data_IF_722985966881
#
_entry.id   IF_722985966881
#
_cell.length_a   1.000
_cell.length_b   1.000
_cell.length_c   1.000
_cell.angle_alpha   90.00
_cell.angle_beta   90.00
_cell.angle_gamma   90.00
#
_symmetry.space_group_name_H-M   'P 1'
#
loop_
_entity.id
_entity.type
_entity.pdbx_description
1 polymer ?
#
# COMPACT_ATOMS: atom_id res chain seq x y z
N UNK A 1 1.52 -11.44 -13.18
CA UNK A 1 2.74 -12.16 -12.81
C UNK A 1 2.69 -12.79 -11.50
N UNK A 2 2.63 -13.86 -10.97
CA UNK A 2 2.29 -14.38 -9.63
C UNK A 2 4.00 -14.46 -8.99
N UNK A 3 3.85 -13.94 -8.23
CA UNK A 3 4.77 -13.18 -7.07
C UNK A 3 5.73 -14.57 -6.77
N UNK A 4 6.18 -15.74 -7.16
CA UNK A 4 6.80 -17.17 -6.17
C UNK A 4 7.71 -16.13 -4.82
N UNK A 5 6.81 -17.10 -4.00
CA UNK A 5 7.76 -16.86 -2.49
C UNK A 5 8.35 -17.38 -1.90
N UNK A 6 9.81 -17.14 -1.90
CA UNK A 6 10.74 -18.39 -2.27
C UNK A 6 10.87 -19.17 -1.10
N UNK A 7 10.10 -20.44 -0.93
CA UNK A 7 9.75 -21.25 0.28
C UNK A 7 11.53 -21.10 0.77
N UNK A 8 11.76 -21.20 1.97
CA UNK A 8 13.26 -21.06 2.50
C UNK A 8 12.83 -22.69 3.42
N UNK A 9 13.74 -23.47 2.74
CA UNK A 9 13.73 -24.96 3.45
C UNK A 9 14.29 -25.06 5.25
N UNK A 10 13.48 -25.57 5.73
CA UNK A 10 13.23 -26.29 7.01
C UNK A 10 14.50 -25.28 8.12
N UNK A 11 12.94 -24.53 8.96
CA UNK A 11 13.23 -24.37 10.84
C UNK A 11 11.44 -24.08 10.14
N UNK A 12 10.83 -23.16 11.70
CA UNK A 12 9.60 -22.47 11.61
C UNK A 12 9.67 -21.27 10.50
N UNK A 13 8.65 -21.06 9.94
CA UNK A 13 9.46 -20.13 8.83
C UNK A 13 8.17 -19.07 10.03
N UNK A 14 9.02 -18.20 10.73
CA UNK A 14 8.67 -17.39 10.69
C UNK A 14 8.11 -15.86 9.90
N UNK A 15 6.56 -15.76 10.05
CA UNK A 15 6.46 -14.84 8.87
C UNK A 15 7.01 -13.74 9.00
N UNK A 16 7.02 -12.79 7.89
CA UNK A 16 7.95 -11.64 7.73
C UNK A 16 6.92 -10.26 8.53
N UNK A 17 6.45 -10.33 9.47
CA UNK A 17 4.60 -10.02 10.12
C UNK A 17 4.30 -10.45 11.20
N UNK A 18 3.62 -9.53 11.77
CA UNK A 18 2.80 -10.20 12.93
C UNK A 18 1.41 -10.62 12.49
N UNK A 19 1.84 -12.24 12.59
CA UNK A 19 0.46 -12.91 12.70
C UNK A 19 -1.18 -12.31 13.32
N UNK A 20 -1.03 -12.11 14.69
CA UNK A 20 -1.92 -11.36 15.22
C UNK A 20 -2.49 -10.13 14.59
N UNK A 21 -1.61 -9.25 13.85
CA UNK A 21 -2.45 -7.75 13.56
C UNK A 21 -2.41 -8.40 12.23
N UNK A 22 -1.96 -9.43 11.51
CA UNK A 22 -2.29 -10.19 10.01
C UNK A 22 -3.87 -10.21 9.92
N UNK A 23 -4.27 -11.22 10.85
CA UNK A 23 -5.24 -12.32 11.25
C UNK A 23 -6.13 -10.52 11.92
N UNK A 24 -6.04 -9.59 12.55
CA UNK A 24 -7.34 -8.58 13.03
C UNK A 24 -7.61 -8.09 11.69
N UNK A 25 -5.99 -7.53 10.73
CA UNK A 25 -6.58 -6.81 9.49
C UNK A 25 -7.19 -7.37 8.63
N UNK A 26 -7.23 -8.67 8.40
CA UNK A 26 -8.07 -9.46 7.52
C UNK A 26 -9.62 -9.64 7.67
N UNK A 27 -9.77 -9.85 8.95
CA UNK A 27 -11.22 -10.05 9.58
C UNK A 27 -11.74 -8.73 9.32
N UNK A 28 -10.71 -7.64 9.90
CA UNK A 28 -11.49 -6.05 9.42
C UNK A 28 -11.94 -5.98 8.03
N UNK A 29 -10.90 -6.54 7.09
CA UNK A 29 -11.08 -6.27 5.66
C UNK A 29 -12.03 -7.05 5.25
N UNK A 30 -12.69 -8.27 5.44
CA UNK A 30 -13.57 -9.24 5.32
C UNK A 30 -14.50 -8.80 5.33
N UNK A 31 -14.66 -7.89 6.81
CA UNK A 31 -15.90 -7.53 6.78
C UNK A 31 -16.36 -6.08 6.00
N UNK A 32 -15.64 -5.54 5.56
CA UNK A 32 -15.91 -4.32 4.48
C UNK A 32 -16.66 -4.46 3.61
N UNK A 33 -18.07 -3.45 2.89
CA UNK A 33 -18.11 -3.70 1.41
C UNK A 33 -17.31 -2.48 0.92
N UNK A 34 -17.41 -2.78 -0.27
CA UNK A 34 -17.11 -1.94 -1.29
C UNK A 34 -15.39 -2.14 -1.60
N UNK A 35 -15.12 -0.86 -1.68
CA UNK A 35 -13.40 -0.57 -1.59
C UNK A 35 -12.64 -1.25 -0.11
N UNK A 36 -11.22 -1.62 -0.73
CA UNK A 36 -10.52 -1.86 0.37
C UNK A 36 -9.95 -1.30 0.50
N UNK A 37 -10.39 -0.32 1.56
CA UNK A 37 -9.37 1.05 1.84
C UNK A 37 -9.03 0.93 3.28
N UNK A 38 -7.72 1.20 3.42
CA UNK A 38 -7.10 1.47 5.08
C UNK A 38 -6.21 1.99 5.00
N UNK A 39 -6.29 3.25 6.48
CA UNK A 39 -4.97 3.96 6.59
C UNK A 39 -3.52 3.52 6.35
N UNK A 40 -2.71 4.18 5.78
CA UNK A 40 -1.39 3.51 5.08
C UNK A 40 -0.85 2.99 6.40
N UNK A 41 -0.90 3.73 7.45
CA UNK A 41 0.34 3.64 8.40
C UNK A 41 -0.55 1.95 9.24
N UNK A 42 -2.10 1.91 9.33
CA UNK A 42 -2.61 0.86 9.53
C UNK A 42 -2.35 -0.41 8.61
N UNK A 43 -1.97 -0.12 7.25
CA UNK A 43 -1.09 -1.15 6.36
C UNK A 43 0.21 -1.66 6.85
N UNK A 44 1.02 -0.67 7.69
CA UNK A 44 2.11 -0.69 7.67
C UNK A 44 2.14 -1.70 9.74
N UNK A 45 1.39 -1.55 10.05
CA UNK A 45 1.18 -2.13 11.09
C UNK A 45 1.25 -3.60 11.69
N UNK A 46 2.08 -4.20 11.55
CA UNK A 46 2.19 -5.79 11.65
C UNK A 46 3.12 -6.52 10.82
N UNK A 47 3.49 -5.66 9.18
CA UNK A 47 4.23 -5.61 8.40
C UNK A 47 5.74 -4.83 8.29
N UNK A 48 6.07 -5.54 8.51
CA UNK A 48 7.75 -5.52 9.12
C UNK A 48 8.23 -5.81 7.79
N UNK A 49 8.39 -6.88 6.90
CA UNK A 49 9.36 -7.31 6.21
C UNK A 49 8.87 -8.26 4.94
N UNK A 50 7.46 -8.43 4.61
CA UNK A 50 6.53 -8.77 3.50
C UNK A 50 7.04 -8.04 2.20
N UNK A 51 7.81 -8.15 1.32
CA UNK A 51 8.37 -7.90 0.68
C UNK A 51 6.84 -8.02 -0.67
N UNK A 52 6.18 -8.78 -0.80
CA UNK A 52 5.31 -9.87 -1.45
C UNK A 52 3.84 -8.49 -1.02
N UNK A 53 3.65 -7.91 -0.29
CA UNK A 53 2.62 -7.16 -0.02
C UNK A 53 2.51 -5.62 -0.91
N UNK A 54 3.69 -5.04 -1.24
CA UNK A 54 3.73 -4.19 -1.45
C UNK A 54 4.90 -4.15 -2.70
N UNK A 55 5.01 -3.55 -4.13
CA UNK A 55 5.75 -3.35 -4.62
C UNK A 55 6.53 -4.42 -4.98
N UNK A 56 6.07 -5.67 -5.36
CA UNK A 56 6.66 -6.98 -5.24
C UNK A 56 7.28 -7.33 -6.58
N UNK A 57 6.81 -6.09 -7.56
CA UNK A 57 7.65 -6.39 -8.95
C UNK A 57 9.11 -5.78 -8.70
N UNK A 58 9.64 -5.35 -7.71
CA UNK A 58 11.07 -4.63 -7.84
C UNK A 58 12.05 -5.10 -7.12
N UNK A 59 11.88 -6.50 -7.21
CA UNK A 59 13.20 -7.80 -6.93
C UNK A 59 13.88 -7.71 -8.38
N UNK A 60 15.34 -7.41 -8.06
CA UNK A 60 16.05 -7.39 -6.48
C UNK A 60 15.96 -6.31 -5.93
N UNK A 61 15.90 -5.34 -6.34
CA UNK A 61 16.21 -4.10 -5.55
C UNK A 61 14.91 -3.22 -5.00
N UNK A 62 14.15 -4.41 -4.14
CA UNK A 62 13.16 -3.98 -3.76
C UNK A 62 13.31 -3.07 -2.07
N UNK A 63 13.05 -1.92 -1.96
CA UNK A 63 13.88 -0.66 -0.92
C UNK A 63 13.62 -1.24 0.32
N UNK A 64 12.70 -2.65 0.52
CA UNK A 64 12.01 -2.87 2.02
C UNK A 64 10.83 -2.41 2.39
N UNK A 65 10.03 -2.94 3.47
CA UNK A 65 8.78 -2.54 3.62
C UNK A 65 8.74 -1.15 4.53
N UNK A 66 10.17 -1.06 5.56
CA UNK A 66 10.52 -0.13 6.50
C UNK A 66 10.81 1.06 5.32
N UNK A 67 11.32 1.31 4.29
CA UNK A 67 11.38 2.20 3.65
C UNK A 67 10.53 2.94 2.77
N UNK A 68 9.23 2.08 2.53
CA UNK A 68 7.68 2.30 2.18
C UNK A 68 7.14 3.42 3.39
N UNK A 69 7.02 2.57 4.21
CA UNK A 69 6.69 3.34 5.89
C UNK A 69 7.24 4.66 5.84
N UNK A 70 8.65 4.30 5.96
CA UNK A 70 8.95 6.03 6.12
C UNK A 70 8.83 6.79 5.37
N UNK A 71 8.78 6.78 3.34
CA UNK A 71 8.36 7.71 2.95
C UNK A 71 6.71 8.01 3.21
N UNK A 72 6.06 7.49 3.49
CA UNK A 72 4.39 7.74 3.59
C UNK A 72 4.47 8.30 4.98
N UNK A 73 5.43 7.86 6.21
CA UNK A 73 5.09 8.49 7.37
C UNK A 73 5.68 10.01 7.07
N UNK A 74 6.49 10.36 6.65
CA UNK A 74 6.83 11.67 6.21
C UNK A 74 6.40 12.21 5.47
N UNK A 75 5.62 11.95 4.20
CA UNK A 75 4.48 12.43 3.56
C UNK A 75 3.32 13.02 4.36
N UNK A 76 2.69 12.25 5.72
CA UNK A 76 1.89 12.47 6.35
C UNK A 76 2.32 13.69 7.48
N UNK A 77 3.65 14.11 7.54
CA UNK A 77 3.67 15.07 8.92
C UNK A 77 3.98 16.57 7.40
N UNK A 78 3.35 16.39 6.34
CA UNK A 78 3.73 17.81 5.23
C UNK A 78 1.91 17.88 5.17
N UNK A 79 1.36 19.62 6.19
CA UNK A 79 0.64 20.03 5.34
C UNK A 79 -0.21 20.29 4.38
N UNK A 80 0.20 19.92 3.27
CA UNK A 80 -0.31 19.49 1.96
C UNK A 80 -0.65 17.96 1.65
N UNK A 81 -0.69 17.19 2.12
CA UNK A 81 -1.44 15.49 2.54
C UNK A 81 -2.28 15.50 3.60
N UNK A 82 -3.26 15.36 3.34
CA UNK A 82 -4.54 15.13 4.55
C UNK A 82 -4.60 13.76 5.11
N UNK A 83 -4.10 13.03 3.84
CA UNK A 83 -4.29 11.51 4.30
C UNK A 83 -3.67 10.60 3.35
N UNK A 84 -3.51 9.31 3.88
CA UNK A 84 -2.47 8.48 2.82
C UNK A 84 -3.48 6.96 3.41
N UNK A 85 -4.11 6.59 2.21
CA UNK A 85 -4.97 5.54 2.28
C UNK A 85 -3.78 4.01 1.05
N UNK A 86 -3.79 3.02 1.82
CA UNK A 86 -3.79 1.57 0.73
C UNK A 86 -5.03 1.15 -0.04
N UNK A 87 -4.80 0.79 -0.86
CA UNK A 87 -6.14 -0.05 -1.62
C UNK A 87 -5.38 -1.26 -1.81
N UNK A 88 -6.27 -2.24 -0.63
CA UNK A 88 -6.08 -3.46 -0.88
C UNK A 88 -6.86 -4.43 -2.49
N UNK A 89 -5.60 -4.85 -3.13
CA UNK A 89 -6.25 -5.50 -4.04
C UNK A 89 -6.31 -6.85 -4.13
N UNK A 90 -5.38 -8.02 -3.05
CA UNK A 90 -5.82 -8.91 -2.89
C UNK A 90 -6.11 -10.16 -1.42
N UNK A 91 -6.80 -10.48 -1.03
CA UNK A 91 -6.24 -11.44 0.59
C UNK A 91 -6.18 -12.74 -0.04
N UNK A 92 -5.22 -13.43 0.30
CA UNK A 92 -5.02 -14.10 -0.18
C UNK A 92 -5.49 -15.54 1.20
N UNK A 93 -6.53 -16.44 1.02
CA UNK A 93 -7.26 -16.65 2.02
C UNK A 93 -6.62 -18.07 2.83
N UNK A 94 -6.32 -18.61 1.61
CA UNK A 94 -5.12 -20.58 2.31
C UNK A 94 -3.63 -19.88 2.02
N UNK A 95 -3.12 -18.35 1.87
CA UNK A 95 -1.29 -18.05 2.21
C UNK A 95 -1.20 -17.26 3.62
N UNK A 96 -0.52 -17.47 4.59
CA UNK A 96 0.04 -17.02 5.69
C UNK A 96 0.96 -15.83 4.96
N UNK A 97 0.24 -15.00 4.27
CA UNK A 97 0.88 -13.19 3.54
C UNK A 97 0.06 -12.28 3.88
N UNK A 98 0.82 -11.23 4.39
CA UNK A 98 0.18 -10.02 4.29
C UNK A 98 -0.84 -9.79 3.45
N UNK A 99 -2.35 -8.62 3.25
CA UNK A 99 -2.78 -8.59 2.54
C UNK A 99 -1.98 -7.27 1.75
N UNK A 100 -2.13 -8.06 0.14
CA UNK A 100 -1.13 -6.85 -1.02
C UNK A 100 -2.17 -5.30 -1.40
N UNK A 101 -0.96 -4.58 -1.64
CA UNK A 101 -2.05 -3.65 -2.37
C UNK A 101 -0.85 -3.24 -3.55
N UNK A 102 -1.37 -2.76 -4.70
CA UNK A 102 -0.72 -2.18 -5.43
C UNK A 102 -0.79 -0.74 -5.84
N UNK A 103 -1.69 -0.07 -5.03
CA UNK A 103 -1.86 1.25 -4.86
C UNK A 103 -1.82 2.26 -3.62
N UNK A 104 -1.56 2.94 -3.39
CA UNK A 104 -1.38 3.75 -2.63
C UNK A 104 -2.26 5.34 -3.19
N UNK A 105 -3.52 5.59 -1.89
CA UNK A 105 -4.17 7.07 -2.65
C UNK A 105 -3.64 8.40 -1.63
N UNK A 106 -3.24 9.36 -2.36
CA UNK A 106 -2.53 10.25 -1.44
C UNK A 106 -3.81 11.58 -1.61
N UNK A 107 -4.33 12.05 -0.28
CA UNK A 107 -5.20 13.03 -0.17
C UNK A 107 -4.60 14.38 0.11
N UNK A 108 -5.08 15.56 -0.79
CA UNK A 108 -4.33 16.47 -0.44
C UNK A 108 -3.92 17.80 -1.07
N UNK A 109 -2.84 18.93 -1.46
CA UNK A 109 -2.90 19.86 -2.08
C UNK A 109 -1.70 19.56 -2.93
N UNK A 110 -0.65 18.44 -2.63
CA UNK A 110 0.74 18.36 -3.38
C UNK A 110 0.32 17.80 -4.55
N UNK A 111 1.38 18.44 -5.40
CA UNK A 111 1.33 18.14 -6.86
C UNK A 111 2.02 16.97 -7.15
N UNK A 112 1.81 16.30 -7.84
CA UNK A 112 2.03 14.93 -8.89
C UNK A 112 3.48 15.09 -8.82
N UNK A 113 4.07 15.88 -9.09
CA UNK A 113 6.03 16.16 -9.58
C UNK A 113 6.33 16.19 -8.44
N UNK A 114 5.50 17.05 -7.08
CA UNK A 114 6.51 16.86 -6.14
C UNK A 114 6.37 15.66 -4.93
N UNK A 115 5.03 15.06 -5.24
CA UNK A 115 5.03 13.63 -4.74
C UNK A 115 5.85 12.92 -5.12
N UNK A 116 5.90 12.89 -6.80
CA UNK A 116 7.09 11.58 -7.38
C UNK A 116 8.34 11.72 -6.81
N UNK A 117 8.84 13.47 -6.09
CA UNK A 117 10.41 13.67 -5.73
C UNK A 117 10.09 12.70 -4.23
N UNK A 118 9.31 13.07 -3.77
CA UNK A 118 9.57 12.82 -2.00
C UNK A 118 9.44 11.47 -2.38
N UNK A 119 9.03 9.98 -3.20
CA UNK A 119 8.19 8.94 -3.18
C UNK A 119 9.39 8.05 -4.12
N UNK A 120 10.68 9.03 -4.54
CA UNK A 120 11.52 8.56 -6.00
C UNK A 120 12.13 6.89 -5.21
N UNK A 121 12.68 7.45 -3.88
CA UNK A 121 13.28 5.76 -3.21
C UNK A 121 12.25 4.63 -3.34
N UNK A 122 11.10 4.65 -3.24
CA UNK A 122 10.31 3.46 -3.63
C UNK A 122 9.89 3.33 -4.82
N UNK A 123 10.54 3.96 -5.82
CA UNK A 123 10.28 3.55 -6.65
C UNK A 123 9.31 2.92 -7.95
N UNK A 124 7.97 4.53 -7.22
CA UNK A 124 6.81 4.09 -8.10
C UNK A 124 6.90 4.34 -9.53
N UNK A 125 5.95 3.09 -10.30
CA UNK A 125 5.86 2.69 -12.07
C UNK A 125 5.58 4.15 -12.18
N UNK A 126 4.14 4.53 -11.28
CA UNK A 126 3.09 5.62 -11.93
C UNK A 126 3.08 6.63 -10.97
N UNK A 127 2.90 7.96 -10.43
CA UNK A 127 2.47 8.94 -9.90
C UNK A 127 1.36 9.67 -10.96
N UNK A 128 0.72 9.82 -10.47
CA UNK A 128 -0.69 11.23 -10.96
C UNK A 128 -1.81 11.47 -10.28
N UNK A 129 -2.52 12.13 -10.64
CA UNK A 129 -3.95 12.91 -10.39
C UNK A 129 -5.14 11.31 -10.70
N UNK A 130 -5.79 11.02 -9.65
CA UNK A 130 -6.66 9.93 -9.66
C UNK A 130 -7.72 10.40 -11.64
N UNK A 131 -8.21 11.14 -11.50
CA UNK A 131 -9.14 12.05 -12.76
C UNK A 131 -8.02 11.15 -13.94
N UNK A 132 -6.75 10.60 -14.14
CA UNK A 132 -5.93 10.39 -14.97
C UNK A 132 -6.39 8.84 -15.22
N UNK A 133 -6.86 8.32 -14.37
CA UNK A 133 -6.99 7.15 -14.41
C UNK A 133 -8.56 6.91 -15.14
N UNK A 134 -8.89 6.88 -16.10
CA UNK A 134 -9.81 6.79 -17.06
C UNK A 134 -10.45 5.44 -17.06
N UNK A 135 -10.40 4.30 -15.93
CA UNK A 135 -11.26 3.49 -15.62
C UNK A 135 -11.91 3.80 -13.94
N UNK A 136 -12.57 4.12 -13.83
CA UNK A 136 -13.85 3.98 -12.62
C UNK A 136 -12.93 3.93 -11.70
N UNK A 137 -12.91 5.82 -11.02
CA UNK A 137 -13.05 6.44 -9.62
C UNK A 137 -13.98 6.19 -8.45
N UNK A 138 -13.43 5.24 -7.64
CA UNK A 138 -14.71 4.75 -6.98
C UNK A 138 -15.33 5.63 -6.37
N UNK A 139 -16.54 5.74 -6.19
CA UNK A 139 -17.19 7.05 -5.54
C UNK A 139 -16.94 7.12 -4.07
N UNK A 140 -16.51 6.13 -2.83
CA UNK A 140 -15.78 6.14 -1.52
C UNK A 140 -14.13 6.61 -1.66
N UNK A 141 -13.88 6.77 -2.71
CA UNK A 141 -12.49 7.27 -2.70
C UNK A 141 -13.00 8.78 -2.59
N UNK A 142 -13.70 9.98 -3.23
CA UNK A 142 -14.41 10.99 -4.04
C UNK A 142 -14.82 11.50 -2.98
N UNK A 143 -15.82 10.99 -2.15
CA UNK A 143 -16.48 11.33 -0.91
C UNK A 143 -15.78 11.07 0.67
N UNK A 144 -14.33 10.46 0.91
CA UNK A 144 -13.85 10.54 1.81
C UNK A 144 -13.20 11.37 2.19
N UNK A 145 -12.42 12.62 1.35
CA UNK A 145 -12.33 13.43 1.91
C UNK A 145 -12.69 14.64 0.89
N UNK A 146 -12.85 16.47 0.92
CA UNK A 146 -13.18 17.08 -0.15
C UNK A 146 -11.61 17.41 -0.55
N UNK A 147 -10.75 16.70 -0.81
CA UNK A 147 -9.47 17.15 -0.77
C UNK A 147 -9.18 16.50 -2.34
N UNK A 148 -8.27 16.97 -3.41
CA UNK A 148 -7.95 16.51 -4.50
C UNK A 148 -7.24 14.89 -3.65
N UNK A 149 -7.36 14.12 -4.85
CA UNK A 149 -6.78 12.63 -4.98
C UNK A 149 -5.61 12.24 -5.89
N UNK A 150 -4.22 11.73 -5.47
CA UNK A 150 -3.09 11.41 -6.19
C UNK A 150 -3.18 10.01 -6.06
N UNK A 151 -2.62 8.95 -7.13
CA UNK A 151 -2.07 7.97 -7.01
C UNK A 151 -1.13 7.50 -6.99
N UNK A 152 -0.05 6.95 -5.76
CA UNK A 152 1.18 6.41 -6.55
C UNK A 152 0.59 4.30 -7.05
N UNK A 153 1.27 4.04 -7.97
CA UNK A 153 1.45 3.04 -8.40
C UNK A 153 2.45 1.80 -9.04
N UNK A 154 2.46 0.75 -8.40
CA UNK A 154 3.51 -0.43 -9.25
C UNK A 154 3.26 -1.43 -9.86
N UNK A 155 3.32 -2.30 -10.65
CA UNK A 155 3.70 -3.46 -11.44
C UNK A 155 3.08 -4.47 -10.51
#
# INVERSE_FOLDING_TARGET
>A
MYCETTKKSNGEDIPDFDSIKRNALVTKLNAMAGELLIPIMEFFDGNSDDQGSLGCNLYPSHPGISAFRSAFQSLLNREDVSAIYAHISEIEPDQDSWPYTDRIYIYGTISSELLAQETHMIQPTEVAELSVFHSHVPKELIELHSSPVKVIWWD
#
